data_IF_986411220302
#
_entry.id   IF_986411220302
#
_cell.length_a   1.000
_cell.length_b   1.000
_cell.length_c   1.000
_cell.angle_alpha   90.00
_cell.angle_beta   90.00
_cell.angle_gamma   90.00
#
_symmetry.space_group_name_H-M   'P 1'
#
loop_
_entity.id
_entity.type
_entity.pdbx_description
1 polymer ?
#
# COMPACT_ATOMS: atom_id res chain seq x y z
N UNK A 1 15.43 10.67 -4.82
CA UNK A 1 14.82 11.83 -4.49
C UNK A 1 15.32 13.21 -4.27
N UNK A 2 15.20 14.35 -5.09
CA UNK A 2 16.37 15.37 -4.46
C UNK A 2 15.39 16.20 -3.92
N UNK A 3 14.39 16.04 -3.05
CA UNK A 3 13.74 17.18 -2.11
C UNK A 3 14.26 16.77 -0.93
N UNK A 4 15.24 17.15 0.20
CA UNK A 4 15.74 16.47 0.99
C UNK A 4 14.28 16.81 2.33
N UNK A 5 13.64 17.93 2.08
CA UNK A 5 12.39 18.37 2.93
C UNK A 5 11.70 17.04 2.59
N UNK A 6 11.10 16.75 1.49
CA UNK A 6 10.81 15.51 1.31
C UNK A 6 10.81 14.07 1.85
N UNK A 7 12.05 14.27 2.08
CA UNK A 7 12.74 12.74 2.71
C UNK A 7 11.88 12.83 4.42
N UNK A 8 12.34 14.09 4.86
CA UNK A 8 12.28 14.24 6.27
C UNK A 8 10.81 14.02 6.54
N UNK A 9 9.68 14.59 5.75
CA UNK A 9 8.55 14.61 5.93
C UNK A 9 8.07 12.93 5.70
N UNK A 10 8.88 12.11 4.73
CA UNK A 10 8.08 10.99 4.26
C UNK A 10 8.86 10.08 5.76
N UNK A 11 9.84 10.37 6.53
CA UNK A 11 10.23 9.92 7.49
C UNK A 11 9.09 9.56 8.76
N UNK A 12 8.90 11.21 8.39
CA UNK A 12 8.10 11.28 10.29
C UNK A 12 6.45 10.83 9.50
N UNK A 13 6.63 10.54 8.16
CA UNK A 13 4.65 9.67 8.39
C UNK A 13 5.56 8.68 8.45
N UNK A 14 6.24 7.77 8.20
CA UNK A 14 6.61 6.40 8.32
C UNK A 14 6.63 6.44 9.52
N UNK A 15 7.14 6.87 10.98
CA UNK A 15 7.10 6.83 11.73
C UNK A 15 5.68 7.22 12.83
N UNK A 16 5.12 7.92 12.36
CA UNK A 16 3.54 8.41 12.80
C UNK A 16 2.73 6.92 12.09
N UNK A 17 3.22 6.49 10.92
CA UNK A 17 2.20 4.84 10.86
C UNK A 17 2.72 4.08 11.46
N UNK A 18 3.81 4.25 11.97
CA UNK A 18 4.29 2.54 13.07
C UNK A 18 3.56 2.62 14.51
N UNK A 19 3.65 3.97 14.96
CA UNK A 19 2.51 4.48 16.00
C UNK A 19 1.17 3.68 16.25
N UNK A 20 0.86 3.69 15.08
CA UNK A 20 -0.56 2.76 15.00
C UNK A 20 -0.73 1.30 14.99
N UNK A 21 -2.10 1.17 16.01
CA UNK A 21 -1.89 -0.22 16.49
C UNK A 21 -3.47 -0.91 16.00
N UNK A 22 -4.47 -0.16 15.22
CA UNK A 22 -5.40 -0.40 15.03
C UNK A 22 -6.14 -0.30 13.46
N UNK A 23 -6.89 -1.59 12.82
CA UNK A 23 -7.56 -0.61 11.68
C UNK A 23 -7.86 0.46 12.00
N UNK A 24 -8.76 0.90 12.86
CA UNK A 24 -9.72 2.19 13.31
C UNK A 24 -8.56 3.17 13.42
N UNK A 25 -7.66 3.15 14.14
CA UNK A 25 -6.60 4.11 14.55
C UNK A 25 -5.57 4.75 13.02
N UNK A 26 -5.62 3.82 12.00
CA UNK A 26 -4.98 3.43 11.04
C UNK A 26 -5.94 4.63 9.92
N UNK A 27 -7.30 4.06 9.98
CA UNK A 27 -8.16 4.69 9.00
C UNK A 27 -8.39 6.59 9.06
N UNK A 28 -8.47 6.70 10.55
CA UNK A 28 -8.93 7.85 11.21
C UNK A 28 -7.69 8.70 11.06
N UNK A 29 -6.24 7.79 10.75
CA UNK A 29 -5.25 8.94 10.71
C UNK A 29 -5.27 9.36 9.26
N UNK A 30 -5.42 8.47 8.01
CA UNK A 30 -5.86 8.76 6.82
C UNK A 30 -6.28 9.62 6.49
N UNK A 31 -7.53 9.57 6.94
CA UNK A 31 -8.95 10.53 6.76
C UNK A 31 -8.45 11.87 7.36
N UNK A 32 -7.80 11.83 7.88
CA UNK A 32 -7.19 13.32 9.06
C UNK A 32 -5.99 13.72 7.91
N UNK A 33 -5.31 12.68 7.51
CA UNK A 33 -3.95 13.64 6.84
C UNK A 33 -4.31 13.39 4.78
N UNK A 34 -5.35 13.13 4.84
CA UNK A 34 -5.54 12.88 3.26
C UNK A 34 -6.60 13.27 2.75
N UNK A 35 -6.01 13.95 1.30
CA UNK A 35 -7.95 14.33 0.87
C UNK A 35 -9.09 12.92 0.39
N UNK A 36 -10.12 13.20 0.05
CA UNK A 36 -11.06 12.04 -0.70
C UNK A 36 -10.07 11.78 -1.59
N UNK A 37 -9.83 12.08 -2.42
CA UNK A 37 -8.99 12.03 -3.75
C UNK A 37 -7.98 11.06 -3.55
N UNK A 38 -7.43 11.67 -2.57
CA UNK A 38 -5.76 10.84 -2.34
C UNK A 38 -5.95 9.50 -1.70
N UNK A 39 -6.70 9.44 -0.68
CA UNK A 39 -7.49 8.27 -0.40
C UNK A 39 -7.68 6.89 -1.14
N UNK A 40 -8.75 7.74 -2.53
CA UNK A 40 -9.28 6.93 -3.72
C UNK A 40 -7.59 6.52 -3.99
N UNK A 41 -7.09 6.99 -4.54
CA UNK A 41 -6.00 6.97 -5.45
C UNK A 41 -4.67 5.80 -4.79
N UNK A 42 -4.67 5.57 -2.89
CA UNK A 42 -4.18 5.19 -2.67
C UNK A 42 -4.80 3.60 -2.43
N UNK A 43 -5.85 3.72 -2.03
CA UNK A 43 -6.79 2.59 -2.12
C UNK A 43 -6.86 1.81 -3.86
N UNK A 44 -7.04 2.35 -4.47
CA UNK A 44 -6.81 1.75 -6.30
C UNK A 44 -5.70 1.62 -6.12
N UNK A 45 -4.20 2.12 -5.95
CA UNK A 45 -3.15 1.21 -6.00
C UNK A 45 -2.35 0.22 -5.29
N UNK A 46 -3.24 0.35 -4.20
CA UNK A 46 -2.86 -1.15 -3.39
C UNK A 46 -4.07 -2.46 -4.11
N UNK A 47 -4.69 -2.20 -4.11
CA UNK A 47 -5.65 -2.64 -4.95
C UNK A 47 -4.88 -3.62 -6.26
N UNK A 48 -4.42 -2.67 -7.11
CA UNK A 48 -3.92 -3.12 -8.04
C UNK A 48 -2.38 -3.81 -8.24
N UNK A 49 -1.63 -3.44 -6.74
CA UNK A 49 -0.54 -4.26 -6.27
C UNK A 49 -0.73 -5.87 -6.21
N UNK A 50 -1.95 -5.56 -5.36
CA UNK A 50 -2.61 -6.79 -4.81
C UNK A 50 -2.88 -8.04 -5.96
N UNK A 51 -3.46 -7.27 -6.96
CA UNK A 51 -3.70 -8.55 -8.03
C UNK A 51 -2.60 -8.61 -9.10
N UNK A 52 -1.51 -7.43 -8.91
CA UNK A 52 -0.61 -8.07 -9.84
C UNK A 52 0.19 -9.36 -8.80
N UNK A 53 0.19 -8.95 -7.84
CA UNK A 53 0.55 -10.28 -6.90
C UNK A 53 0.13 -11.70 -6.78
N UNK A 54 -1.53 -11.16 -6.79
CA UNK A 54 -2.21 -12.91 -6.83
C UNK A 54 -1.71 -13.65 -8.48
N UNK A 55 -1.32 -12.38 -9.53
CA UNK A 55 -1.45 -13.16 -10.76
C UNK A 55 0.46 -13.49 -10.79
N UNK A 56 1.03 -13.12 -10.37
CA UNK A 56 2.14 -13.62 -10.16
C UNK A 56 2.16 -15.15 -9.32
N UNK A 57 2.05 -15.19 -8.33
CA UNK A 57 1.26 -16.64 -7.18
C UNK A 57 0.68 -17.30 -8.30
N UNK A 58 -0.08 -16.94 -9.06
CA UNK A 58 -0.73 -17.88 -9.75
C UNK A 58 0.07 -18.71 -10.81
N UNK A 59 0.62 -17.74 -11.54
CA UNK A 59 1.72 -18.09 -12.49
C UNK A 59 3.15 -19.07 -12.17
N UNK A 60 3.22 -18.66 -10.53
CA UNK A 60 4.51 -19.78 -10.11
C UNK A 60 3.66 -21.06 -10.07
N UNK A 61 2.82 -21.58 -9.43
CA UNK A 61 1.81 -22.37 -9.44
C UNK A 61 1.98 -23.24 -10.42
N UNK A 62 1.15 -22.45 -11.72
CA UNK A 62 0.93 -23.15 -12.87
C UNK A 62 2.21 -23.85 -13.63
N UNK A 63 3.64 -22.89 -13.38
CA UNK A 63 4.81 -23.79 -13.65
C UNK A 63 4.88 -25.06 -12.92
N UNK A 64 5.12 -24.57 -11.96
CA UNK A 64 5.97 -25.63 -10.50
C UNK A 64 4.69 -27.00 -10.72
N UNK A 65 3.19 -26.87 -11.06
CA UNK A 65 2.51 -28.15 -11.02
C UNK A 65 2.39 -28.54 -12.36
N UNK A 66 2.30 -27.79 -13.24
CA UNK A 66 1.83 -27.94 -14.84
C UNK A 66 0.51 -28.16 -15.00
N UNK A 67 -0.58 -27.68 -13.64
CA UNK A 67 -1.37 -27.26 -13.89
C UNK A 67 -2.19 -26.61 -14.74
N UNK A 68 -3.08 -26.62 -15.72
CA UNK A 68 -4.00 -25.56 -16.62
C UNK A 68 -4.86 -24.86 -16.20
N UNK A 69 -4.72 -23.69 -17.15
CA UNK A 69 -5.57 -22.89 -16.74
C UNK A 69 -7.12 -22.83 -17.26
#
# INVERSE_FOLDING_TARGET
>A
MKDAQLEEDLQALAKAFLLLKTEEECTAFLKDVCTYQELRALSQRLHVARLLRKQYVFHEIVQETGAST
#
